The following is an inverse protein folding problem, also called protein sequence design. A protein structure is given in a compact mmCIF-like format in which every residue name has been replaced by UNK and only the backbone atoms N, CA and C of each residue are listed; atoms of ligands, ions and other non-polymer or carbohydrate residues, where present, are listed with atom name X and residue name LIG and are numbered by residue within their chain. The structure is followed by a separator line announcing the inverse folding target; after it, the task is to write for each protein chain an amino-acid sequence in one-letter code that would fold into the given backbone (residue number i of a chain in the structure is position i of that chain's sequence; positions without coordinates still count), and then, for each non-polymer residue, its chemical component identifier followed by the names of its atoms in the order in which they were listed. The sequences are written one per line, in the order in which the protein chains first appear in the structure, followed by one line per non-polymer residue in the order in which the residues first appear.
data_IF_936754123613
#
_entry.id   IF_936754123613
#
_cell.length_a   1.000
_cell.length_b   1.000
_cell.length_c   1.000
_cell.angle_alpha   90.00
_cell.angle_beta   90.00
_cell.angle_gamma   90.00
#
_symmetry.space_group_name_H-M   'P 1'
#
loop_
_entity.id
_entity.type
_entity.pdbx_description
1 polymer ?
#
# COMPACT_ATOMS: atom_id res chain seq x y z
N UNK A 1 -19.91 15.45 4.53
CA UNK A 1 -19.36 14.65 4.70
C UNK A 1 -17.97 14.69 4.55
N UNK A 2 -17.06 14.12 5.07
CA UNK A 2 -15.44 14.03 4.73
C UNK A 2 -15.09 14.16 3.23
N UNK A 3 -14.25 15.62 2.64
CA UNK A 3 -14.16 15.49 1.64
C UNK A 3 -13.61 14.20 1.26
N UNK A 4 -13.40 14.29 -0.63
CA UNK A 4 -13.22 12.97 -1.01
C UNK A 4 -11.42 13.60 -1.11
N UNK A 5 -11.09 14.58 -0.91
CA UNK A 5 -9.18 14.83 -0.48
C UNK A 5 -9.08 13.95 1.01
N UNK A 6 -9.48 13.76 1.82
CA UNK A 6 -9.51 13.06 3.12
C UNK A 6 -9.44 11.43 2.38
N UNK A 7 -8.68 11.20 1.62
CA UNK A 7 -8.67 9.65 1.45
C UNK A 7 -7.79 9.12 1.58
N UNK A 8 -7.41 7.53 2.24
CA UNK A 8 -6.08 6.71 1.64
C UNK A 8 -6.70 5.58 0.64
N UNK A 9 -6.09 5.16 0.13
CA UNK A 9 -6.07 4.31 -1.26
C UNK A 9 -5.15 3.27 -1.64
N UNK A 10 -5.23 2.06 -0.48
CA UNK A 10 -4.48 1.00 -0.19
C UNK A 10 -5.15 -0.05 -1.22
N UNK A 11 -3.60 -0.01 -1.72
CA UNK A 11 -3.73 -1.33 -2.81
C UNK A 11 -2.76 -2.14 -2.52
N UNK A 12 -2.77 -3.42 -2.52
CA UNK A 12 -1.37 -4.77 -2.61
C UNK A 12 -1.97 -5.62 -3.72
N UNK A 13 -0.98 -5.90 -4.40
CA UNK A 13 -0.62 -6.89 -5.81
C UNK A 13 -0.08 -7.93 -5.14
N UNK A 14 -1.05 -9.27 -5.95
CA UNK A 14 0.27 -10.44 -5.84
C UNK A 14 0.58 -10.52 -7.26
N UNK A 15 1.90 -10.90 -7.56
CA UNK A 15 2.50 -11.01 -9.22
C UNK A 15 3.15 -12.38 -8.95
N UNK A 16 3.60 -12.61 -10.47
CA UNK A 16 4.65 -14.13 -10.83
C UNK A 16 6.03 -14.10 -10.39
N UNK A 17 6.34 -12.75 -9.77
CA UNK A 17 7.12 -12.62 -9.20
C UNK A 17 7.46 -10.61 -9.43
N UNK A 18 9.14 -10.51 -9.14
CA UNK A 18 9.21 -9.34 -8.69
C UNK A 18 9.79 -8.47 -10.05
N UNK A 19 9.86 -9.33 -10.91
CA UNK A 19 10.86 -8.08 -12.26
C UNK A 19 9.36 -8.15 -13.37
N UNK A 20 9.43 -6.48 -12.66
CA UNK A 20 8.11 -5.64 -13.73
C UNK A 20 8.53 -6.09 -15.53
N UNK A 21 9.35 -6.74 -15.62
CA UNK A 21 9.49 -6.68 -17.43
C UNK A 21 9.19 -7.93 -17.69
N UNK A 22 9.13 -9.14 -16.73
CA UNK A 22 8.77 -10.20 -17.39
C UNK A 22 8.24 -10.31 -15.94
N UNK A 23 7.50 -10.21 -14.91
CA UNK A 23 6.26 -10.68 -13.79
C UNK A 23 5.31 -9.51 -14.38
N UNK A 24 3.76 -10.47 -14.05
CA UNK A 24 2.24 -10.12 -14.51
C UNK A 24 1.64 -10.04 -12.92
N UNK A 25 0.84 -9.08 -13.11
CA UNK A 25 -0.09 -9.61 -11.98
C UNK A 25 -1.21 -10.34 -11.76
N UNK A 26 -1.81 -11.38 -10.91
CA UNK A 26 -2.12 -12.00 -10.34
C UNK A 26 -3.49 -11.62 -9.79
N UNK A 27 -2.94 -11.28 -8.31
CA UNK A 27 -4.36 -10.63 -7.45
C UNK A 27 -4.47 -8.91 -7.63
N UNK A 28 -5.38 -7.84 -7.62
CA UNK A 28 -5.24 -6.88 -6.93
C UNK A 28 -6.19 -6.82 -5.66
N UNK A 29 -6.26 -6.29 -4.66
CA UNK A 29 -7.05 -5.67 -4.08
C UNK A 29 -6.99 -4.21 -3.37
N UNK A 30 -7.91 -3.81 -3.13
CA UNK A 30 -8.56 -2.27 -2.77
C UNK A 30 -9.21 -1.93 -1.53
N UNK A 31 -8.67 -1.22 -0.73
CA UNK A 31 -9.39 -0.85 0.08
C UNK A 31 -9.01 0.30 0.37
N UNK A 32 -10.37 1.48 0.54
CA UNK A 32 -10.49 2.96 1.23
C UNK A 32 -10.51 3.36 2.41
N UNK A 33 -9.76 3.79 2.84
CA UNK A 33 -10.36 4.86 4.34
C UNK A 33 -9.90 5.95 4.36
N UNK A 34 -10.25 6.17 5.78
CA UNK A 34 -9.95 8.15 5.87
C UNK A 34 -8.74 8.27 6.56
N UNK A 35 -8.20 9.24 6.89
CA UNK A 35 -6.98 9.28 7.73
C UNK A 35 -6.84 9.09 8.55
N UNK A 36 -8.09 9.21 9.80
CA UNK A 36 -7.95 8.54 10.87
C UNK A 36 -8.09 6.89 10.72
N UNK A 37 -7.73 6.32 9.24
CA UNK A 37 -7.70 5.11 8.91
C UNK A 37 -8.80 3.77 9.13
N UNK A 38 -9.85 4.69 9.43
CA UNK A 38 -11.70 4.16 9.13
C UNK A 38 -11.75 3.69 7.92
N UNK A 39 -11.95 2.28 7.95
CA UNK A 39 -12.88 1.91 6.73
C UNK A 39 -14.25 2.77 6.27
N UNK A 40 -14.22 2.53 4.86
CA UNK A 40 -14.93 3.47 4.19
C UNK A 40 -15.61 2.22 3.48
N UNK A 41 -15.07 1.11 2.93
CA UNK A 41 -15.98 0.22 2.45
C UNK A 41 -15.15 -1.18 2.73
N UNK A 42 -15.77 -2.54 2.81
CA UNK A 42 -15.30 -4.04 3.28
C UNK A 42 -13.89 -4.01 2.59
N UNK A 43 -13.74 -3.43 0.88
CA UNK A 43 -13.03 -3.65 0.45
C UNK A 43 -12.93 -4.32 -1.26
N UNK A 44 -12.38 -4.60 -2.34
CA UNK A 44 -12.39 -4.83 -3.47
C UNK A 44 -11.16 -5.83 -3.97
N UNK A 45 -11.09 -7.00 -4.04
CA UNK A 45 -10.51 -7.83 -4.58
C UNK A 45 -10.63 -8.65 -6.01
N UNK A 46 -9.37 -9.00 -7.05
CA UNK A 46 -10.30 -8.85 -8.17
C UNK A 46 -9.00 -10.09 -8.51
N UNK A 47 -9.12 -11.36 -9.00
CA UNK A 47 -7.91 -12.84 -9.50
C UNK A 47 -7.88 -12.14 -10.85
N UNK A 48 -6.70 -12.17 -11.54
CA UNK A 48 -6.07 -11.51 -12.60
C UNK A 48 -5.31 -13.09 -13.46
N UNK A 49 -5.93 -13.12 -14.36
CA UNK A 49 -5.04 -14.26 -15.49
C UNK A 49 -4.21 -13.96 -15.92
N UNK A 50 -2.81 -14.44 -15.70
CA UNK A 50 -2.01 -13.67 -16.40
C UNK A 50 -1.31 -14.50 -17.84
N UNK A 51 -0.57 -13.95 -18.70
CA UNK A 51 0.00 -15.06 -20.06
C UNK A 51 0.82 -15.94 -19.24
N UNK A 52 0.31 -17.32 -20.10
CA UNK A 52 1.04 -18.35 -20.02
C UNK A 52 2.40 -18.80 -19.67
N UNK A 53 3.07 -17.66 -20.12
CA UNK A 53 5.00 -17.34 -20.15
C UNK A 53 5.02 -17.02 -18.41
N UNK A 54 4.37 -15.48 -17.95
CA UNK A 54 4.62 -15.06 -16.90
C UNK A 54 4.36 -16.01 -15.62
N UNK A 55 3.04 -17.26 -16.04
CA UNK A 55 3.12 -18.18 -14.92
C UNK A 55 3.93 -19.38 -14.58
N UNK A 56 4.26 -19.93 -16.24
CA UNK A 56 5.56 -20.45 -16.51
C UNK A 56 7.45 -20.19 -16.16
N UNK A 57 7.16 -19.03 -15.47
CA UNK A 57 8.41 -18.21 -15.08
C UNK A 57 8.52 -18.49 -13.72
N UNK A 58 7.59 -18.64 -12.75
CA UNK A 58 7.24 -18.30 -11.93
C UNK A 58 8.37 -19.09 -11.10
N UNK A 59 8.94 -18.67 -9.87
CA UNK A 59 10.02 -19.62 -9.11
C UNK A 59 9.50 -20.55 -8.00
N UNK A 60 10.18 -21.18 -7.87
CA UNK A 60 9.77 -22.73 -6.79
C UNK A 60 8.69 -21.54 -5.32
N UNK A 61 9.42 -20.71 -4.63
CA UNK A 61 9.14 -19.81 -3.92
C UNK A 61 7.45 -19.24 -4.03
N UNK A 62 7.33 -18.59 -5.23
CA UNK A 62 6.55 -17.61 -5.42
C UNK A 62 5.65 -18.75 -5.66
N UNK A 63 5.70 -19.78 -6.64
CA UNK A 63 4.47 -21.00 -6.79
C UNK A 63 4.25 -21.43 -5.15
N UNK A 64 4.87 -21.82 -4.70
CA UNK A 64 4.66 -22.42 -3.13
C UNK A 64 3.61 -21.61 -2.35
N UNK A 65 3.73 -20.08 -2.39
CA UNK A 65 3.57 -19.05 -1.52
C UNK A 65 2.04 -18.46 -2.01
N UNK A 66 1.53 -18.90 -3.76
CA UNK A 66 0.17 -18.95 -4.24
C UNK A 66 -0.32 -20.10 -3.61
N UNK A 67 0.49 -21.16 -3.85
CA UNK A 67 -0.54 -22.05 -3.38
C UNK A 67 -1.15 -22.61 -2.11
N UNK A 68 -0.07 -22.17 -1.03
CA UNK A 68 -0.13 -22.29 0.02
C UNK A 68 -1.83 -20.92 0.49
N UNK A 69 -1.48 -19.95 0.25
CA UNK A 69 -2.48 -19.34 0.12
C UNK A 69 -3.54 -19.14 -1.16
N UNK A 70 -4.06 -20.34 -1.70
CA UNK A 70 -4.89 -21.17 -2.38
C UNK A 70 -5.49 -19.77 -3.89
N UNK A 71 -4.54 -18.92 -3.79
CA UNK A 71 -4.50 -18.11 -5.17
C UNK A 71 -4.10 -18.51 -6.32
N UNK A 72 -3.23 -19.96 -6.48
CA UNK A 72 -2.88 -20.46 -7.50
C UNK A 72 -3.99 -21.29 -8.49
N UNK A 73 -4.85 -21.59 -7.47
CA UNK A 73 -5.95 -22.37 -7.97
C UNK A 73 -7.22 -21.44 -8.66
N UNK A 74 -6.82 -20.13 -8.25
CA UNK A 74 -7.83 -19.03 -8.76
C UNK A 74 -7.71 -18.53 -10.36
N UNK A 75 -6.20 -18.33 -10.47
CA UNK A 75 -5.68 -18.05 -11.19
C UNK A 75 -6.62 -18.32 -12.45
N UNK A 76 -6.60 -19.61 -13.10
CA UNK A 76 -7.19 -20.08 -14.51
C UNK A 76 -8.45 -19.62 -14.83
N UNK A 77 -8.99 -19.29 -13.87
CA UNK A 77 -11.03 -18.53 -13.54
C UNK A 77 -10.39 -17.19 -13.22
N UNK A 78 -9.52 -16.40 -13.36
CA UNK A 78 -9.29 -15.13 -13.18
C UNK A 78 -9.85 -13.93 -14.83
N UNK A 79 -9.77 -12.86 -14.48
CA UNK A 79 -10.52 -11.98 -15.04
C UNK A 79 -9.09 -11.70 -16.14
N UNK A 80 -9.53 -10.77 -17.14
CA UNK A 80 -8.35 -10.33 -18.23
C UNK A 80 -7.74 -9.16 -17.30
N UNK A 81 -6.65 -8.96 -17.33
CA UNK A 81 -6.03 -7.98 -17.31
C UNK A 81 -6.52 -6.15 -17.17
N UNK A 82 -6.95 -6.50 -18.41
CA UNK A 82 -8.09 -4.82 -18.82
C UNK A 82 -9.53 -5.30 -18.25
N UNK A 83 -10.02 -6.33 -17.98
CA UNK A 83 -11.21 -5.84 -16.91
C UNK A 83 -10.91 -5.79 -15.33
N UNK A 84 -9.90 -6.59 -14.86
CA UNK A 84 -9.09 -5.79 -14.10
C UNK A 84 -8.98 -4.41 -13.56
N UNK A 85 -8.25 -4.00 -14.44
CA UNK A 85 -7.98 -2.56 -14.72
C UNK A 85 -9.30 -1.62 -14.26
N UNK A 86 -10.21 -1.74 -15.32
CA UNK A 86 -11.21 -1.03 -15.47
C UNK A 86 -12.28 -1.58 -14.49
N UNK A 87 -12.26 -2.39 -13.58
CA UNK A 87 -13.16 -3.00 -12.09
C UNK A 87 -12.53 -2.06 -11.03
N UNK A 88 -10.87 -2.29 -10.69
CA UNK A 88 -10.41 -1.73 -9.81
C UNK A 88 -10.51 0.31 -9.90
N UNK A 89 -9.99 0.20 -11.23
CA UNK A 89 -10.75 2.00 -11.75
C UNK A 89 -11.95 2.58 -11.06
N UNK A 90 -12.65 1.85 -11.81
CA UNK A 90 -14.46 2.02 -11.27
C UNK A 90 -14.50 2.03 -9.89
N UNK A 91 -14.22 0.86 -9.12
CA UNK A 91 -14.19 0.55 -7.27
C UNK A 91 -13.16 2.33 -6.89
N UNK A 92 -12.46 2.60 -7.27
CA UNK A 92 -12.13 3.82 -6.59
C UNK A 92 -12.92 4.62 -6.86
N UNK A 93 -13.35 5.19 -8.26
CA UNK A 93 -13.98 6.26 -8.59
C UNK A 93 -15.10 6.85 -7.69
N UNK A 94 -15.81 5.52 -7.35
CA UNK A 94 -16.90 5.71 -6.36
C UNK A 94 -16.15 6.32 -5.16
N UNK A 95 -15.29 6.37 -4.41
CA UNK A 95 -15.20 7.00 -3.15
C UNK A 95 -13.93 8.03 -3.59
N UNK A 96 -13.43 8.21 -4.95
CA UNK A 96 -12.26 8.95 -4.79
C UNK A 96 -12.80 9.78 -6.24
N UNK A 97 -13.53 10.03 -6.45
CA UNK A 97 -14.10 10.51 -7.87
C UNK A 97 -12.67 11.64 -8.98
N UNK A 98 -12.31 12.33 -8.05
CA UNK A 98 -11.26 13.52 -8.07
C UNK A 98 -9.34 12.93 -8.58
N UNK A 99 -9.25 12.86 -9.72
CA UNK A 99 -7.80 12.42 -10.18
C UNK A 99 -6.91 13.26 -9.22
N UNK A 100 -5.69 11.98 -8.89
CA UNK A 100 -4.55 13.07 -7.83
C UNK A 100 -4.90 13.58 -6.86
N UNK A 101 -5.94 13.05 -6.28
CA UNK A 101 -6.13 14.09 -4.72
C UNK A 101 -5.70 12.79 -3.38
N UNK A 102 -6.00 11.27 -3.39
CA UNK A 102 -5.57 10.47 -2.86
C UNK A 102 -4.06 9.39 -2.83
N UNK A 103 -3.25 9.93 -1.77
CA UNK A 103 -2.27 8.49 -2.18
C UNK A 103 -2.94 7.62 -2.00
N UNK A 104 -1.65 6.32 -2.76
CA UNK A 104 -1.68 5.35 -2.60
C UNK A 104 -1.14 4.86 -1.23
N UNK A 105 -1.74 3.98 -0.66
CA UNK A 105 -1.04 3.24 1.12
C UNK A 105 -0.72 2.02 0.58
N UNK A 106 0.25 1.68 1.50
CA UNK A 106 0.37 0.00 1.50
C UNK A 106 2.44 -0.44 2.30
N UNK A 107 2.46 -1.64 2.24
CA UNK A 107 3.89 -1.96 2.92
C UNK A 107 4.50 -2.00 1.66
N UNK A 108 5.77 -1.59 1.78
CA UNK A 108 6.81 -1.64 0.50
C UNK A 108 5.82 -0.87 -1.09
N UNK A 109 5.33 -0.01 -0.69
CA UNK A 109 4.14 0.35 -2.03
C UNK A 109 4.90 0.64 -3.22
N UNK A 110 5.95 0.76 -3.54
CA UNK A 110 6.86 1.43 -4.50
C UNK A 110 6.97 0.14 -5.47
N UNK A 111 6.67 -1.00 -4.86
CA UNK A 111 7.23 -2.35 -6.07
C UNK A 111 5.31 -2.43 -6.78
N UNK A 112 4.37 -2.37 -5.75
CA UNK A 112 3.29 -2.30 -5.81
C UNK A 112 2.90 -1.31 -7.29
N UNK A 113 3.48 0.28 -6.75
CA UNK A 113 2.96 0.98 -7.77
C UNK A 113 4.00 1.11 -9.29
N UNK A 114 4.88 0.16 -8.91
CA UNK A 114 5.97 0.25 -10.42
C UNK A 114 4.89 -1.40 -11.42
N UNK A 115 4.43 -1.52 -10.86
CA UNK A 115 3.38 -3.23 -11.28
C UNK A 115 2.03 -2.12 -11.80
N UNK A 116 1.18 -1.71 -10.92
CA UNK A 116 0.21 -0.66 -11.62
C UNK A 116 0.69 0.42 -12.62
N UNK A 117 1.66 1.12 -12.60
CA UNK A 117 1.95 1.90 -13.66
C UNK A 117 2.15 1.30 -15.11
N UNK A 118 2.71 0.28 -15.54
CA UNK A 118 2.89 -0.32 -16.48
C UNK A 118 2.10 -1.17 -16.26
N UNK A 119 1.20 -1.86 -16.02
CA UNK A 119 0.00 -2.70 -15.88
C UNK A 119 -1.48 -2.19 -16.02
N UNK A 120 -1.88 -1.32 -14.89
CA UNK A 120 -3.06 -0.43 -14.83
C UNK A 120 -2.63 1.21 -14.89
N UNK A 121 -1.84 1.60 -15.78
CA UNK A 121 -1.75 3.22 -16.18
C UNK A 121 -3.06 4.05 -16.02
N UNK A 122 -4.11 3.97 -15.60
CA UNK A 122 -5.24 4.34 -15.49
C UNK A 122 -5.49 4.40 -13.98
N UNK A 123 -5.27 3.68 -13.60
CA UNK A 123 -5.34 3.44 -11.61
C UNK A 123 -4.02 4.08 -10.94
N UNK A 124 -3.04 3.90 -11.97
CA UNK A 124 -1.70 5.06 -11.40
C UNK A 124 -1.93 6.79 -11.97
N UNK A 125 -2.35 6.68 -12.82
CA UNK A 125 -2.42 8.41 -12.86
C UNK A 125 -3.75 9.10 -12.28
N UNK A 126 -4.89 7.95 -11.83
CA UNK A 126 -5.93 8.40 -10.79
C UNK A 126 -5.48 8.58 -9.88
N UNK A 127 -4.48 8.06 -9.00
CA UNK A 127 -3.86 7.97 -7.70
C UNK A 127 -2.72 9.55 -7.78
N UNK A 128 -2.84 10.10 -6.22
CA UNK A 128 -2.15 10.98 -5.91
C UNK A 128 -0.57 10.46 -6.55
N UNK A 129 0.64 11.33 -6.95
CA UNK A 129 2.16 10.70 -6.83
C UNK A 129 2.87 10.40 -5.52
N UNK A 130 2.64 10.70 -4.76
CA UNK A 130 2.92 10.81 -2.90
C UNK A 130 2.23 9.11 -2.86
N UNK A 131 2.82 8.69 -2.03
CA UNK A 131 2.95 7.59 -1.08
C UNK A 131 2.66 7.87 0.14
N UNK A 132 2.14 6.89 1.06
CA UNK A 132 2.45 6.35 2.19
C UNK A 132 2.34 4.85 2.59
N UNK A 133 3.71 5.12 2.66
CA UNK A 133 4.34 3.70 2.99
C UNK A 133 4.73 3.39 4.21
N UNK A 134 4.04 2.23 4.79
CA UNK A 134 3.92 1.85 6.06
C UNK A 134 5.75 1.42 6.49
N UNK A 135 6.17 0.86 5.52
CA UNK A 135 7.48 0.36 5.53
C UNK A 135 8.37 1.13 6.13
N UNK A 136 8.22 2.17 5.21
CA UNK A 136 8.97 3.39 5.83
C UNK A 136 8.68 3.77 7.16
N UNK A 137 7.94 3.95 7.86
CA UNK A 137 7.49 4.24 9.03
C UNK A 137 8.27 2.97 10.09
N UNK A 138 7.60 1.55 9.93
CA UNK A 138 8.11 0.45 10.41
C UNK A 138 9.63 0.30 10.15
N UNK A 139 10.58 0.74 9.16
CA UNK A 139 12.40 1.00 8.75
C UNK A 139 12.50 2.17 9.90
N UNK A 140 12.04 3.30 10.39
CA UNK A 140 12.16 4.12 10.99
C UNK A 140 12.41 3.76 12.58
N UNK A 141 11.28 3.07 12.75
CA UNK A 141 10.67 2.87 13.88
C UNK A 141 11.78 1.81 14.31
N UNK A 142 12.02 1.05 14.08
CA UNK A 142 13.52 0.01 13.89
C UNK A 142 14.91 0.26 14.72
N UNK A 143 15.28 1.66 14.01
CA UNK A 143 16.62 2.28 14.33
C UNK A 143 16.03 3.01 15.94
N UNK A 144 14.56 3.97 15.20
CA UNK A 144 14.71 5.04 16.66
C UNK A 144 14.21 4.83 17.72
N UNK A 145 13.15 3.68 17.83
CA UNK A 145 12.00 3.11 18.42
C UNK A 145 12.00 1.93 18.48
N UNK A 146 13.19 1.11 19.13
CA UNK A 146 13.01 -0.17 18.98
C UNK A 146 11.89 -0.84 19.62
N UNK A 147 11.43 -0.68 20.87
CA UNK A 147 10.60 -0.85 21.61
C UNK A 147 9.08 -1.15 20.98
N UNK A 148 9.26 0.19 20.13
CA UNK A 148 7.68 0.04 19.02
C UNK A 148 8.06 -1.41 18.22
N UNK A 149 9.11 -1.14 17.62
CA UNK A 149 8.95 -2.17 16.16
C UNK A 149 8.93 -3.17 17.13
N UNK A 150 9.82 -4.01 18.23
CA UNK A 150 9.29 -5.26 18.36
C UNK A 150 7.44 -5.61 18.91
N UNK A 151 7.05 -4.83 18.84
CA UNK A 151 6.19 -4.76 20.13
C UNK A 151 4.90 -4.60 18.86
N UNK A 152 5.43 -4.26 17.55
CA UNK A 152 4.28 -4.20 16.60
C UNK A 152 3.79 -5.43 16.29
N UNK A 153 2.10 -5.78 16.23
CA UNK A 153 1.35 -6.40 15.79
C UNK A 153 1.55 -7.73 15.27
N UNK A 154 1.52 -8.77 15.38
CA UNK A 154 2.32 -9.88 14.56
C UNK A 154 1.48 -9.95 13.15
N UNK A 155 1.84 -10.08 12.15
CA UNK A 155 1.07 -10.51 10.87
C UNK A 155 1.02 -11.55 10.37
N UNK A 156 -0.48 -12.17 10.16
CA UNK A 156 -0.49 -13.51 9.77
C UNK A 156 -0.27 -14.29 8.67
N UNK A 157 0.47 -13.89 7.90
CA UNK A 157 1.18 -13.66 6.49
C UNK A 157 0.55 -14.90 5.46
N UNK A 158 -0.52 -14.87 5.22
CA UNK A 158 -1.78 -15.38 4.70
C UNK A 158 -1.38 -15.28 3.11
N UNK A 159 -0.62 -14.09 2.48
CA UNK A 159 -0.49 -14.08 0.80
C UNK A 159 -1.56 -13.54 0.35
N UNK A 160 -2.67 -13.31 0.92
CA UNK A 160 -3.63 -12.34 -0.20
C UNK A 160 -4.18 -11.12 0.49
N UNK A 161 -3.74 -10.52 -1.04
CA UNK A 161 -3.88 -8.86 -0.98
C UNK A 161 -5.04 -8.27 -0.38
N UNK A 162 -6.06 -8.80 0.13
CA UNK A 162 -6.96 -7.78 0.79
C UNK A 162 -6.89 -8.20 2.18
N UNK A 163 -6.37 -9.01 2.57
CA UNK A 163 -5.72 -9.74 4.31
C UNK A 163 -4.13 -8.76 4.36
N UNK A 164 -3.54 -8.58 3.43
CA UNK A 164 -2.13 -8.19 3.51
C UNK A 164 -2.77 -6.11 3.70
N UNK A 165 -3.35 -6.12 2.71
CA UNK A 165 -3.93 -4.73 3.27
C UNK A 165 -4.33 -4.36 4.47
N UNK A 166 -5.18 -5.46 4.94
CA UNK A 166 -6.16 -4.82 6.30
C UNK A 166 -4.98 -4.76 7.93
N UNK A 167 -3.87 -5.73 7.22
CA UNK A 167 -2.47 -6.00 8.41
C UNK A 167 -1.97 -4.88 8.43
N UNK A 168 -2.10 -4.19 7.13
CA UNK A 168 -0.83 -2.97 6.82
C UNK A 168 -1.49 -1.91 7.62
N UNK A 169 -3.05 -1.25 7.59
CA UNK A 169 -4.10 -0.13 7.98
C UNK A 169 -3.94 -0.36 9.28
N UNK A 170 -3.92 -2.01 10.12
CA UNK A 170 -3.68 -1.88 11.40
C UNK A 170 -2.05 -1.85 11.94
N UNK A 171 -1.08 -2.28 11.12
CA UNK A 171 -0.09 -1.63 11.13
C UNK A 171 0.12 0.02 11.40
N UNK A 172 -0.40 0.48 10.69
CA UNK A 172 -0.41 1.64 10.65
C UNK A 172 -0.70 2.75 11.72
N UNK A 173 -2.17 1.88 11.97
CA UNK A 173 -2.73 2.72 13.59
C UNK A 173 -1.85 2.51 14.49
N UNK A 174 -1.05 1.51 14.36
CA UNK A 174 -0.20 1.27 15.44
C UNK A 174 0.66 1.96 15.58
N UNK A 175 1.77 2.51 14.71
CA UNK A 175 2.82 3.39 14.57
C UNK A 175 2.02 4.70 14.99
N UNK A 176 0.95 5.14 14.23
CA UNK A 176 0.77 6.16 14.73
C UNK A 176 0.47 6.51 15.78
N UNK A 177 -0.09 5.57 17.02
CA UNK A 177 -0.19 6.00 18.37
C UNK A 177 0.76 5.40 18.96
N UNK A 178 2.23 4.52 18.59
CA UNK A 178 3.28 4.07 19.03
C UNK A 178 4.52 5.08 19.01
N UNK A 179 4.46 5.69 17.55
CA UNK A 179 5.65 6.07 17.58
C UNK A 179 5.84 7.85 17.16
N UNK A 180 4.55 8.25 16.38
CA UNK A 180 4.06 9.81 16.31
C UNK A 180 3.73 10.33 17.87
N UNK A 181 4.13 11.63 17.95
CA UNK A 181 3.74 12.51 18.60
C UNK A 181 2.48 12.30 18.96
N UNK A 182 1.91 12.57 19.88
CA UNK A 182 0.28 12.48 20.52
C UNK A 182 -0.15 13.86 19.89
N UNK A 183 -1.73 13.84 19.42
CA UNK A 183 -2.44 15.04 19.12
C UNK A 183 -2.69 15.69 20.40
N UNK A 184 -2.82 16.75 20.94
CA UNK A 184 -2.49 17.90 19.34
C UNK A 184 -1.12 18.17 18.54
N UNK A 185 -0.10 17.42 19.14
CA UNK A 185 1.24 17.95 18.63
C UNK A 185 1.91 18.79 19.41
N UNK A 186 3.04 18.94 19.29
CA UNK A 186 3.70 20.51 19.71
C UNK A 186 2.93 21.82 19.02
N UNK A 187 2.90 22.84 19.98
CA UNK A 187 2.52 24.39 19.76
C UNK A 187 2.67 24.80 18.50
N UNK A 188 2.36 25.65 18.02
CA UNK A 188 3.44 26.50 17.02
C UNK A 188 5.06 27.48 17.54
N UNK A 189 4.54 27.67 18.74
CA UNK A 189 6.20 28.14 18.96
C UNK A 189 6.75 26.85 19.26
N UNK A 190 6.67 25.97 19.40
CA UNK A 190 7.76 24.48 20.13
C UNK A 190 8.05 23.95 18.64
N UNK A 191 7.28 23.90 17.89
CA UNK A 191 7.58 23.41 16.47
C UNK A 191 8.06 24.87 15.64
N UNK A 192 8.52 25.74 16.05
CA UNK A 192 8.77 26.68 15.36
C UNK A 192 10.86 27.07 15.88
N UNK A 193 10.34 26.28 17.08
CA UNK A 193 11.77 26.22 18.09
C UNK A 193 12.25 25.20 17.35
N UNK A 194 11.82 23.83 17.20
CA UNK A 194 12.29 22.85 16.77
C UNK A 194 12.98 23.13 15.50
N UNK A 195 12.39 23.94 14.71
CA UNK A 195 12.65 23.59 13.12
C UNK A 195 13.87 24.39 13.19
N UNK A 196 13.68 25.78 14.02
CA UNK A 196 15.30 26.67 14.36
C UNK A 196 16.44 25.77 14.30
N UNK A 197 16.40 24.94 15.36
CA UNK A 197 17.45 24.12 16.13
C UNK A 197 18.25 23.11 15.02
N UNK A 198 17.04 22.51 13.98
CA UNK A 198 17.68 21.57 12.87
C UNK A 198 17.88 22.31 11.74
N UNK A 199 17.51 23.52 11.33
CA UNK A 199 18.60 24.39 10.50
C UNK A 199 19.78 24.84 10.80
N UNK A 200 19.90 25.37 12.18
CA UNK A 200 20.96 25.31 13.21
C UNK A 200 21.75 24.14 12.30
N UNK A 201 21.71 23.27 12.79
CA UNK A 201 22.38 21.68 12.88
C UNK A 201 22.86 22.01 11.45
N UNK A 202 22.21 22.06 10.73
CA UNK A 202 22.78 21.68 9.37
C UNK A 202 23.02 22.94 8.14
N UNK A 203 23.41 23.93 9.22
CA UNK A 203 23.78 25.16 8.54
C UNK A 203 25.36 24.76 7.85
N UNK A 204 26.29 24.33 8.93
CA UNK A 204 27.34 24.42 8.24
C UNK A 204 27.54 23.66 6.97
N UNK A 205 26.76 22.50 6.51
CA UNK A 205 26.45 21.91 5.33
C UNK A 205 25.65 22.33 4.46
N UNK A 206 25.34 23.57 3.88
CA UNK A 206 24.73 24.20 3.01
C UNK A 206 25.49 24.97 2.59
#
# INVERSE_FOLDING_TARGET
MPSSADRLVWIDCEMTGLDVDIDELVEVAVVITDFDLNLIDPGFDIVIKPDQTALDNMNDFVTEMHSKSGLLELIPDGVSLADAEFAVHEYILKFVPSEQHAPLAGNTIGTDRMFLAKYMPRVDKHLHYRNVDVSSIKELSRRWLPRVYFNAPAKDGGHRALADILESIRELDYYRKAAFVADPGPTTDEAQSISASVVEKFLPHL
#
